data_IF_689989299722
#
_entry.id   IF_689989299722
#
_cell.length_a   1.000
_cell.length_b   1.000
_cell.length_c   1.000
_cell.angle_alpha   90.00
_cell.angle_beta   90.00
_cell.angle_gamma   90.00
#
_symmetry.space_group_name_H-M   'P 1'
#
loop_
_entity.id
_entity.type
_entity.pdbx_description
1 polymer ?
#
# COMPACT_ATOMS: atom_id res chain seq x y z
N UNK A 1 -2.28 7.42 -9.83
CA UNK A 1 -1.92 6.53 -9.74
C UNK A 1 -3.25 5.02 -9.28
N UNK A 2 -2.33 4.22 -9.14
CA UNK A 2 -3.61 3.18 -8.39
C UNK A 2 -2.59 2.45 -7.46
N UNK A 3 -3.67 1.59 -6.73
CA UNK A 3 -2.77 0.74 -5.54
C UNK A 3 -2.91 1.75 -4.02
N UNK A 4 -3.50 2.72 -3.89
CA UNK A 4 -3.11 3.60 -2.82
C UNK A 4 -4.16 2.28 -1.61
N UNK A 5 -3.41 2.51 -0.69
CA UNK A 5 -3.72 2.03 0.82
C UNK A 5 -3.83 2.78 1.85
N UNK A 6 -5.33 2.78 2.22
CA UNK A 6 -5.82 3.81 3.32
C UNK A 6 -5.91 2.91 4.66
N UNK A 7 -5.55 3.26 5.65
CA UNK A 7 -5.53 2.67 7.02
C UNK A 7 -6.83 3.81 7.21
N UNK A 8 -8.30 3.21 7.84
CA UNK A 8 -9.09 3.97 8.96
C UNK A 8 -8.90 4.15 10.15
N UNK A 9 -9.36 5.18 11.25
CA UNK A 9 -9.19 5.83 12.34
C UNK A 9 -9.52 4.30 13.24
N UNK A 10 -10.83 3.17 12.86
CA UNK A 10 -11.06 1.82 13.13
C UNK A 10 -10.26 0.86 12.95
N UNK A 11 -8.80 0.79 12.28
CA UNK A 11 -7.56 0.19 11.95
C UNK A 11 -8.54 -0.98 11.08
N UNK A 12 -8.81 -0.46 10.04
CA UNK A 12 -9.07 -0.70 8.87
C UNK A 12 -8.66 -0.70 7.81
N UNK A 13 -8.39 -1.35 6.95
CA UNK A 13 -7.74 -0.86 5.74
C UNK A 13 -8.55 -1.72 4.42
N UNK A 14 -8.39 -0.13 3.19
CA UNK A 14 -8.95 -0.42 1.95
C UNK A 14 -7.63 -0.06 0.51
N UNK A 15 -7.89 -0.93 -0.26
CA UNK A 15 -6.99 -0.69 -1.49
C UNK A 15 -8.03 0.53 -2.62
N UNK A 16 -7.62 1.30 -2.65
CA UNK A 16 -8.75 2.19 -3.85
C UNK A 16 -8.17 1.59 -5.08
N UNK A 17 -9.53 1.09 -5.79
CA UNK A 17 -8.98 0.58 -7.30
C UNK A 17 -9.24 1.64 -8.56
N UNK A 18 -9.94 2.94 -7.96
CA UNK A 18 -10.26 3.78 -9.36
C UNK A 18 -8.74 5.04 -8.97
N UNK A 19 -8.37 5.67 -10.26
CA UNK A 19 -7.09 6.26 -10.20
C UNK A 19 -7.19 7.37 -9.66
N UNK A 20 -6.30 7.60 -9.03
CA UNK A 20 -6.33 9.20 -8.30
C UNK A 20 -5.17 9.83 -8.61
N UNK A 21 -5.15 11.23 -8.45
CA UNK A 21 -3.95 11.64 -9.01
C UNK A 21 -2.95 11.87 -8.03
N UNK A 22 -1.65 11.92 -8.64
CA UNK A 22 -0.69 11.53 -7.53
C UNK A 22 -0.04 12.84 -6.36
N UNK A 23 -1.02 13.61 -6.77
CA UNK A 23 -0.59 14.57 -5.35
C UNK A 23 -1.83 14.73 -4.41
N UNK A 24 -2.72 13.97 -4.25
CA UNK A 24 -3.79 14.05 -3.66
C UNK A 24 -2.81 13.04 -2.36
N UNK A 25 -2.83 14.19 -1.20
CA UNK A 25 -2.35 13.44 0.08
C UNK A 25 -3.38 12.73 0.76
N UNK A 26 -3.58 11.31 1.26
CA UNK A 26 -4.30 10.48 1.95
C UNK A 26 -4.42 10.26 3.18
N UNK A 27 -3.30 10.99 3.54
CA UNK A 27 -2.20 11.05 4.91
C UNK A 27 -3.56 11.56 5.73
N UNK A 28 -4.38 11.15 6.95
CA UNK A 28 -4.49 12.06 8.06
C UNK A 28 -6.00 12.45 7.61
N UNK A 29 -6.85 11.81 6.09
CA UNK A 29 -7.52 12.76 5.60
C UNK A 29 -8.79 12.32 6.28
N UNK A 30 -9.71 12.91 6.68
CA UNK A 30 -11.32 12.70 6.99
C UNK A 30 -11.68 11.36 5.89
N UNK A 31 -11.86 10.28 6.22
CA UNK A 31 -12.63 9.42 5.36
C UNK A 31 -13.73 8.51 5.86
N UNK A 32 -14.80 8.55 4.84
CA UNK A 32 -16.20 7.96 5.28
C UNK A 32 -16.49 6.60 4.40
N UNK A 33 -16.17 5.54 4.74
CA UNK A 33 -16.41 4.60 3.98
C UNK A 33 -18.36 4.34 3.79
N UNK A 34 -18.39 3.72 2.88
CA UNK A 34 -19.76 3.17 2.49
C UNK A 34 -19.90 2.28 1.83
N UNK A 35 -20.90 1.37 2.23
CA UNK A 35 -20.52 -0.39 1.89
C UNK A 35 -22.19 -0.85 1.02
N UNK A 36 -22.61 -1.53 -0.23
CA UNK A 36 -23.62 -1.81 -0.56
C UNK A 36 -23.36 -3.10 -0.67
N UNK A 37 -23.57 -4.57 0.16
CA UNK A 37 -23.38 -5.37 0.01
C UNK A 37 -21.84 -6.17 -0.05
N UNK A 38 -21.13 -6.11 -1.12
CA UNK A 38 -19.34 -6.52 -1.41
C UNK A 38 -18.95 -5.40 -1.63
N UNK A 39 -19.19 -4.64 -2.11
CA UNK A 39 -18.78 -3.14 -2.39
C UNK A 39 -18.61 -2.12 -1.61
N UNK A 40 -17.36 -1.92 -1.51
CA UNK A 40 -17.01 -0.50 -0.92
C UNK A 40 -17.06 0.82 -1.79
N UNK A 41 -17.06 1.51 -1.13
CA UNK A 41 -16.50 3.15 -1.79
C UNK A 41 -16.08 3.86 -0.58
N UNK A 42 -15.04 4.92 -0.87
CA UNK A 42 -14.57 5.74 -0.03
C UNK A 42 -15.01 7.41 -0.37
N UNK A 43 -15.19 8.19 0.66
CA UNK A 43 -15.44 9.90 0.61
C UNK A 43 -14.43 9.98 1.21
N UNK A 44 -13.43 10.87 0.73
CA UNK A 44 -11.95 11.68 0.82
C UNK A 44 -12.25 13.05 1.41
N UNK A 45 -12.27 13.39 2.26
CA UNK A 45 -12.16 15.30 2.80
C UNK A 45 -11.17 15.52 1.44
N UNK A 46 -11.41 16.54 0.05
CA UNK A 46 -10.90 16.98 -0.36
C UNK A 46 -10.86 16.43 -1.59
N UNK A 47 -11.54 15.31 -1.96
CA UNK A 47 -11.54 14.45 -3.20
C UNK A 47 -13.47 14.54 -3.58
N UNK A 48 -13.27 15.00 -4.74
CA UNK A 48 -14.41 15.46 -5.13
C UNK A 48 -15.75 14.25 -5.74
N UNK A 49 -15.07 13.07 -5.41
CA UNK A 49 -15.93 11.90 -6.11
C UNK A 49 -15.86 10.70 -4.91
N UNK A 50 -16.42 9.84 -5.30
CA UNK A 50 -16.55 8.41 -4.41
C UNK A 50 -15.69 7.63 -4.94
N UNK A 51 -14.69 6.74 -4.44
CA UNK A 51 -13.57 6.47 -5.43
C UNK A 51 -14.08 4.91 -4.23
N UNK A 52 -13.99 4.21 -5.83
CA UNK A 52 -14.31 2.39 -5.17
C UNK A 52 -13.18 1.71 -4.89
N UNK A 53 -13.16 0.78 -3.90
CA UNK A 53 -11.93 0.27 -2.82
C UNK A 53 -12.24 -0.83 -2.82
N UNK A 54 -11.63 -1.63 -2.24
CA UNK A 54 -11.61 -3.29 -1.81
C UNK A 54 -11.00 -3.04 0.04
N UNK A 55 -11.64 -3.93 0.83
CA UNK A 55 -11.12 -3.58 2.08
C UNK A 55 -10.81 -5.32 2.14
N UNK A 56 -9.44 -4.52 2.92
CA UNK A 56 -8.26 -5.46 3.06
C UNK A 56 -8.32 -6.06 3.87
N UNK A 57 -7.98 -7.96 4.18
CA UNK A 57 -8.04 -8.54 5.36
C UNK A 57 -6.71 -8.96 5.89
N UNK A 58 -6.09 -9.07 6.99
CA UNK A 58 -5.06 -9.78 7.48
C UNK A 58 -3.85 -8.81 6.24
N UNK A 59 -4.17 -7.43 6.77
CA UNK A 59 -3.07 -6.77 6.07
C UNK A 59 -1.63 -6.54 6.96
N UNK A 60 -0.37 -7.04 6.53
CA UNK A 60 0.74 -6.91 7.40
C UNK A 60 1.51 -5.50 7.56
N UNK A 61 1.01 -4.95 8.58
CA UNK A 61 1.86 -3.74 8.65
C UNK A 61 3.09 -3.72 9.49
N UNK A 62 4.22 -2.84 8.89
CA UNK A 62 5.53 -3.36 9.08
C UNK A 62 6.31 -2.07 8.85
N UNK A 63 7.73 -2.26 8.91
CA UNK A 63 8.45 -1.27 8.35
C UNK A 63 9.78 -2.33 7.96
N UNK A 64 10.44 -1.60 6.89
CA UNK A 64 11.84 -2.47 6.71
C UNK A 64 12.75 -2.12 7.77
N UNK A 65 13.95 -2.88 7.75
CA UNK A 65 14.58 -2.69 9.00
C UNK A 65 15.82 -1.97 8.32
N UNK A 66 16.52 -0.73 8.84
CA UNK A 66 17.74 -0.35 8.19
C UNK A 66 17.16 0.96 7.21
N UNK A 67 18.10 0.80 6.53
CA UNK A 67 18.12 1.43 5.46
C UNK A 67 17.72 0.88 3.90
N UNK A 68 16.68 1.54 3.26
CA UNK A 68 16.06 1.10 2.03
C UNK A 68 16.47 1.76 1.09
N UNK A 69 17.20 1.59 -0.04
CA UNK A 69 17.95 2.24 -1.04
C UNK A 69 16.61 2.24 -2.43
N UNK A 70 16.21 1.14 -2.44
CA UNK A 70 15.50 1.36 -3.82
C UNK A 70 14.90 -0.25 -4.13
N UNK A 71 14.53 -0.73 -4.87
CA UNK A 71 14.40 -1.75 -5.28
C UNK A 71 14.98 -2.46 -6.94
N UNK A 72 15.26 -3.49 -7.47
CA UNK A 72 15.89 -3.58 -8.58
C UNK A 72 15.25 -4.61 -9.33
N UNK A 73 14.08 -5.76 -8.94
CA UNK A 73 14.02 -6.24 -9.60
C UNK A 73 14.01 -7.53 -8.92
N UNK A 74 14.69 -8.05 -8.05
CA UNK A 74 15.47 -9.10 -7.07
C UNK A 74 15.27 -9.04 -5.66
N UNK A 75 14.95 -7.72 -5.45
CA UNK A 75 15.40 -7.21 -3.90
C UNK A 75 14.81 -8.14 -2.97
N UNK A 76 15.31 -8.20 -1.51
CA UNK A 76 15.00 -8.65 -0.48
C UNK A 76 14.88 -7.81 0.28
N UNK A 77 13.66 -7.90 1.03
CA UNK A 77 13.27 -6.95 1.99
C UNK A 77 12.70 -7.90 3.79
N UNK A 78 13.87 -7.28 4.59
CA UNK A 78 14.07 -7.56 6.01
C UNK A 78 12.65 -6.53 6.74
N UNK A 79 11.78 -7.20 7.02
CA UNK A 79 11.13 -6.33 8.08
C UNK A 79 11.52 -6.50 9.73
N UNK A 80 10.80 -5.40 10.24
CA UNK A 80 10.94 -5.32 11.60
C UNK A 80 10.65 -6.53 12.35
N UNK A 81 8.93 -6.81 11.59
CA UNK A 81 8.42 -8.60 12.34
C UNK A 81 9.38 -9.61 11.72
N UNK A 82 10.55 -9.52 11.80
CA UNK A 82 11.31 -10.92 11.14
C UNK A 82 10.88 -11.20 9.87
N UNK A 83 9.71 -10.95 9.55
CA UNK A 83 9.76 -11.64 7.97
C UNK A 83 10.51 -11.27 7.48
N UNK A 84 10.97 -12.13 5.95
CA UNK A 84 11.62 -11.68 4.94
C UNK A 84 10.75 -12.07 3.50
N UNK A 85 10.55 -10.89 2.59
CA UNK A 85 10.30 -10.68 1.67
C UNK A 85 10.62 -10.85 -0.01
N UNK A 86 10.23 -10.85 -0.66
CA UNK A 86 11.56 -10.83 -2.04
C UNK A 86 10.89 -10.36 -3.01
N UNK A 87 10.89 -8.95 -4.14
CA UNK A 87 10.28 -8.47 -5.28
C UNK A 87 10.07 -9.84 -6.12
N UNK A 88 8.85 -9.87 -6.62
CA UNK A 88 8.45 -10.71 -7.90
C UNK A 88 7.72 -10.05 -8.58
N UNK A 89 8.11 -9.21 -9.49
CA UNK A 89 7.72 -8.20 -10.08
C UNK A 89 8.74 -7.31 -11.20
N UNK A 90 8.88 -6.97 -12.03
CA UNK A 90 9.85 -6.21 -12.21
C UNK A 90 9.59 -4.95 -11.98
N UNK A 91 10.69 -4.10 -11.95
CA UNK A 91 10.74 -2.41 -11.82
C UNK A 91 11.98 -2.34 -10.87
N UNK A 92 12.93 -1.04 -11.08
CA UNK A 92 13.50 -0.64 -10.60
C UNK A 92 13.59 0.83 -10.30
N UNK A 93 13.79 0.86 -8.77
CA UNK A 93 13.46 2.32 -8.22
C UNK A 93 14.89 2.60 -7.52
N UNK A 94 15.63 4.11 -7.52
CA UNK A 94 16.36 3.93 -6.62
C UNK A 94 15.84 5.87 -5.69
N UNK A 95 15.83 5.62 -4.02
CA UNK A 95 15.70 5.83 -3.23
C UNK A 95 16.68 6.01 -2.04
N UNK A 96 16.26 6.93 -1.11
CA UNK A 96 17.05 6.98 0.47
C UNK A 96 16.27 6.98 0.94
N UNK A 97 15.52 5.85 2.31
CA UNK A 97 14.50 5.84 2.87
C UNK A 97 15.43 5.34 4.34
N UNK A 98 14.88 5.63 5.32
CA UNK A 98 15.66 4.81 6.52
C UNK A 98 14.22 4.57 7.78
N UNK A 99 14.15 2.76 7.62
CA UNK A 99 12.91 2.25 8.30
C UNK A 99 11.48 2.82 7.92
N UNK A 100 11.01 2.64 6.55
CA UNK A 100 10.08 3.12 6.04
C UNK A 100 8.97 2.20 6.10
N UNK A 101 7.91 2.45 6.52
CA UNK A 101 6.91 1.56 6.57
C UNK A 101 5.99 0.87 5.81
N UNK A 102 5.72 0.10 5.75
CA UNK A 102 5.59 -1.16 4.51
C UNK A 102 4.09 -1.59 4.93
N UNK A 103 3.16 -1.65 3.95
CA UNK A 103 1.57 -2.72 4.05
C UNK A 103 1.72 -3.77 3.27
N UNK A 104 1.69 -5.14 3.23
CA UNK A 104 1.25 -6.27 2.45
C UNK A 104 0.21 -6.59 3.07
N UNK A 105 -0.22 -6.67 1.69
CA UNK A 105 -1.61 -7.51 1.37
C UNK A 105 -1.50 -8.67 0.27
N UNK A 106 -2.81 -9.07 0.20
CA UNK A 106 -2.91 -10.03 -0.73
C UNK A 106 -4.03 -9.60 -1.67
N UNK A 107 -4.33 -9.63 -2.88
CA UNK A 107 -4.49 -9.38 -3.74
C UNK A 107 -4.79 -10.43 -5.31
N UNK A 108 -5.56 -10.72 -5.74
CA UNK A 108 -6.15 -12.01 -6.97
C UNK A 108 -4.77 -11.85 -7.57
N UNK A 109 -3.37 -10.87 -8.16
CA UNK A 109 -2.00 -11.16 -8.89
C UNK A 109 -1.44 -11.99 -7.70
N UNK A 110 -1.54 -12.10 -6.17
CA UNK A 110 -0.49 -12.09 -5.35
C UNK A 110 -0.29 -11.06 -4.08
N UNK A 111 0.53 -11.36 -3.55
CA UNK A 111 0.93 -10.31 -2.84
C UNK A 111 1.20 -8.75 -2.77
N UNK A 112 1.16 -7.73 -2.40
CA UNK A 112 1.37 -6.47 -2.92
C UNK A 112 2.11 -6.12 -1.78
N UNK A 113 3.10 -5.10 -1.66
CA UNK A 113 4.09 -4.24 -0.82
C UNK A 113 3.76 -2.35 -1.50
N UNK A 114 3.05 -2.09 -0.31
CA UNK A 114 3.34 -0.58 -0.80
C UNK A 114 4.73 -0.19 0.85
N UNK A 115 5.20 0.39 -0.08
CA UNK A 115 6.44 1.69 0.35
C UNK A 115 6.34 2.92 0.81
N UNK A 116 5.62 3.08 1.78
CA UNK A 116 5.66 4.78 2.29
C UNK A 116 6.97 5.70 2.26
N UNK A 117 6.51 6.76 1.13
CA UNK A 117 8.06 7.71 0.51
C UNK A 117 8.49 7.36 -0.65
N UNK A 118 7.76 6.13 -1.53
CA UNK A 118 7.64 5.32 -3.09
C UNK A 118 6.32 5.80 -3.30
N UNK A 119 6.60 6.81 -4.43
CA UNK A 119 5.43 7.33 -5.35
C UNK A 119 4.69 6.18 -6.04
N UNK A 120 6.11 5.49 -6.59
CA UNK A 120 5.54 4.42 -7.41
C UNK A 120 4.03 3.60 -6.42
N UNK A 121 3.50 2.32 -7.82
CA UNK A 121 2.74 1.72 -7.73
C UNK A 121 3.31 0.36 -6.71
N UNK A 122 2.11 -0.17 -5.71
CA UNK A 122 2.90 -1.00 -4.90
C UNK A 122 3.36 -2.30 -5.65
N UNK A 123 4.22 -3.07 -5.42
CA UNK A 123 5.02 -4.05 -5.82
C UNK A 123 4.58 -5.35 -5.53
N UNK A 124 4.52 -6.18 -6.25
CA UNK A 124 4.09 -7.35 -6.27
C UNK A 124 5.47 -8.43 -5.56
N UNK A 125 5.13 -8.70 -4.26
CA UNK A 125 6.48 -9.32 -3.21
C UNK A 125 5.97 -11.00 -3.51
N UNK A 126 6.30 -11.54 -2.67
CA UNK A 126 7.01 -13.20 -1.99
C UNK A 126 7.43 -13.52 -1.18
N UNK A 127 6.79 -14.06 -0.14
CA UNK A 127 7.10 -14.57 0.85
C UNK A 127 8.39 -15.67 0.99
N UNK A 128 9.28 -14.56 1.42
CA UNK A 128 10.67 -15.87 1.43
C UNK A 128 11.01 -16.74 2.32
#
# INVERSE_FOLDING_TARGET
SKGYVIKTSSNHFYEITDKVAQRVRITDAQVNVYHDGKKYKLVIRGIDKMLACNKLDGVIESYIDGDFKGYDGTTTFKLANLQVWQQDSPGIIYTNLYKPVVYIYRTSEGYKMKIFGVDDDPIIVKKK
#
